data_IF_943793636396
#
_entry.id   IF_943793636396
#
_cell.length_a   1.000
_cell.length_b   1.000
_cell.length_c   1.000
_cell.angle_alpha   90.00
_cell.angle_beta   90.00
_cell.angle_gamma   90.00
#
_symmetry.space_group_name_H-M   'P 1'
#
loop_
_entity.id
_entity.type
_entity.pdbx_description
1 polymer ?
#
# COMPACT_ATOMS: atom_id res chain seq x y z
N UNK A 1 9.28 23.64 0.90
CA UNK A 1 10.03 22.60 1.33
C UNK A 1 10.26 21.92 0.36
N UNK A 2 11.23 21.06 -0.06
CA UNK A 2 11.42 19.70 -0.32
C UNK A 2 11.28 18.99 0.76
N UNK A 3 11.06 17.84 0.71
CA UNK A 3 11.24 16.81 0.89
C UNK A 3 12.85 16.41 1.44
N UNK A 4 13.39 16.07 2.65
CA UNK A 4 14.38 15.71 2.92
C UNK A 4 14.79 14.22 2.58
N UNK A 5 15.95 14.06 2.12
CA UNK A 5 16.77 13.02 0.97
C UNK A 5 15.86 11.85 1.71
N UNK A 6 14.92 11.09 1.28
CA UNK A 6 14.23 9.90 1.73
C UNK A 6 15.51 8.87 2.11
N UNK A 7 15.31 8.31 3.36
CA UNK A 7 16.06 7.46 4.17
C UNK A 7 15.27 6.00 3.66
N UNK A 8 14.56 5.91 2.65
CA UNK A 8 13.38 5.11 1.97
C UNK A 8 13.99 3.58 2.58
N UNK A 9 13.05 2.91 3.06
CA UNK A 9 13.24 1.69 3.90
C UNK A 9 13.34 0.70 2.61
N UNK A 10 14.12 -0.50 2.17
CA UNK A 10 13.97 -1.06 1.62
C UNK A 10 12.75 -2.04 1.46
N UNK A 11 12.85 -2.35 -0.05
CA UNK A 11 11.38 -3.10 -0.02
C UNK A 11 11.07 -4.46 0.64
N UNK A 12 12.18 -4.57 0.88
CA UNK A 12 12.07 -6.58 1.76
C UNK A 12 11.45 -6.02 3.48
N UNK A 13 11.99 -4.70 3.44
CA UNK A 13 11.48 -4.09 4.78
C UNK A 13 9.96 -3.60 4.81
N UNK A 14 10.12 -3.05 4.14
CA UNK A 14 8.28 -2.65 3.79
C UNK A 14 7.28 -3.77 3.21
N UNK A 15 7.99 -4.67 2.67
CA UNK A 15 6.91 -5.91 2.40
C UNK A 15 6.89 -6.95 3.57
N UNK A 16 8.25 -7.07 4.34
CA UNK A 16 8.09 -7.40 6.05
C UNK A 16 6.96 -7.05 6.66
N UNK A 17 7.07 -5.51 6.99
CA UNK A 17 6.10 -5.06 7.58
C UNK A 17 4.68 -5.07 7.16
N UNK A 18 4.27 -5.68 5.85
CA UNK A 18 2.88 -6.05 5.65
C UNK A 18 2.47 -7.06 5.75
N UNK A 19 3.57 -8.05 6.41
CA UNK A 19 2.98 -9.30 7.06
C UNK A 19 2.23 -8.97 8.58
N UNK A 20 2.47 -7.99 9.00
CA UNK A 20 1.67 -7.56 10.22
C UNK A 20 0.70 -6.10 9.98
N UNK A 21 1.21 -5.31 9.45
CA UNK A 21 -0.17 -4.06 9.18
C UNK A 21 -0.84 -4.12 7.94
N UNK A 22 -1.11 -5.22 7.73
CA UNK A 22 -1.85 -5.82 6.47
C UNK A 22 -1.81 -5.11 5.22
N UNK A 23 -2.17 -4.64 3.74
CA UNK A 23 -1.96 -4.27 2.44
C UNK A 23 -2.75 -2.87 2.31
N UNK A 24 -3.70 -2.50 3.84
CA UNK A 24 -4.09 -1.69 3.77
C UNK A 24 -3.50 0.02 4.30
N UNK A 25 -4.19 1.05 3.51
CA UNK A 25 -3.22 2.04 3.85
C UNK A 25 -3.92 2.99 5.07
N UNK A 26 -3.77 3.72 5.45
CA UNK A 26 -4.49 4.52 6.77
C UNK A 26 -5.94 4.79 6.02
N UNK A 27 -6.10 5.32 5.07
CA UNK A 27 -7.20 5.74 4.37
C UNK A 27 -8.26 4.69 4.21
N UNK A 28 -7.84 3.52 3.93
CA UNK A 28 -8.69 2.18 3.26
C UNK A 28 -8.99 1.32 4.93
N UNK A 29 -8.01 1.98 5.52
CA UNK A 29 -8.24 0.79 7.51
C UNK A 29 -9.16 1.86 8.20
N UNK A 30 -9.69 2.64 7.71
CA UNK A 30 -10.54 3.60 7.73
C UNK A 30 -12.38 3.13 7.64
N UNK A 31 -12.24 2.09 6.17
CA UNK A 31 -13.23 2.22 5.55
C UNK A 31 -13.54 0.40 5.68
N UNK A 32 -12.38 -0.44 5.62
CA UNK A 32 -12.21 -1.99 5.80
C UNK A 32 -11.45 -2.55 6.98
N UNK A 33 -12.58 -3.72 7.55
CA UNK A 33 -11.78 -4.00 8.48
C UNK A 33 -10.11 -4.71 7.94
N UNK A 34 -9.06 -5.21 8.85
CA UNK A 34 -8.35 -5.97 8.61
C UNK A 34 -8.95 -7.23 9.00
N UNK A 35 -9.04 -7.94 7.98
CA UNK A 35 -9.30 -9.26 8.01
C UNK A 35 -8.12 -10.32 7.26
N UNK A 36 -7.95 -11.40 6.83
CA UNK A 36 -7.16 -12.63 6.03
C UNK A 36 -6.71 -12.27 4.67
N UNK A 37 -8.26 -11.48 4.43
CA UNK A 37 -8.02 -11.23 2.38
C UNK A 37 -7.02 -9.89 2.38
N UNK A 38 -6.53 -9.33 3.47
CA UNK A 38 -5.89 -7.79 3.54
C UNK A 38 -4.57 -8.04 3.36
N UNK A 39 -4.48 -9.28 3.47
CA UNK A 39 -2.69 -9.81 3.27
C UNK A 39 -2.52 -10.12 2.24
N UNK A 40 -1.07 -10.71 2.16
CA UNK A 40 -0.04 -11.01 1.01
C UNK A 40 -0.31 -12.45 0.82
N UNK A 41 -0.95 -13.20 0.18
CA UNK A 41 -1.30 -14.76 0.23
C UNK A 41 0.57 -15.21 -0.36
N UNK A 42 1.16 -14.65 -1.52
CA UNK A 42 2.25 -14.79 -1.53
C UNK A 42 3.00 -14.14 -2.43
N UNK A 43 4.40 -13.76 -2.75
CA UNK A 43 5.42 -13.45 -3.50
C UNK A 43 5.95 -13.99 -4.53
N UNK A 44 5.61 -13.84 -5.49
CA UNK A 44 6.04 -14.77 -6.64
C UNK A 44 7.61 -13.64 -7.25
N UNK A 45 8.84 -15.04 -7.50
CA UNK A 45 9.66 -14.09 -7.91
C UNK A 45 10.88 -15.50 -8.97
N UNK A 46 11.73 -14.60 -10.22
CA UNK A 46 12.17 -15.69 -10.57
C UNK A 46 13.42 -16.70 -10.09
N UNK A 47 13.29 -17.75 -10.33
CA UNK A 47 13.68 -18.62 -9.12
C UNK A 47 15.37 -18.07 -9.18
N UNK A 48 15.92 -17.74 -9.70
CA UNK A 48 17.25 -17.47 -9.86
C UNK A 48 17.68 -16.32 -9.20
N UNK A 49 16.69 -15.10 -8.58
CA UNK A 49 16.35 -14.12 -8.14
C UNK A 49 16.34 -14.38 -6.46
N UNK A 50 15.90 -15.78 -6.25
CA UNK A 50 15.26 -16.12 -4.64
C UNK A 50 16.18 -16.53 -4.03
N UNK A 51 17.02 -15.92 -2.87
CA UNK A 51 18.10 -16.18 -1.60
C UNK A 51 16.85 -16.80 -1.11
N UNK A 52 17.13 -18.44 -1.26
CA UNK A 52 16.41 -18.52 0.47
C UNK A 52 16.59 -18.32 1.67
N UNK A 53 18.19 -18.36 2.22
CA UNK A 53 18.54 -17.02 2.96
C UNK A 53 18.29 -15.99 3.47
N UNK A 54 18.24 -14.94 2.70
CA UNK A 54 17.38 -13.78 1.98
C UNK A 54 16.13 -13.41 2.73
N UNK A 55 14.59 -14.10 1.62
CA UNK A 55 13.38 -14.17 1.98
C UNK A 55 13.51 -15.23 3.03
N UNK A 56 14.10 -16.22 3.95
CA UNK A 56 13.65 -17.12 5.07
C UNK A 56 13.94 -15.63 6.46
N UNK A 57 14.98 -15.05 6.34
CA UNK A 57 14.92 -14.20 7.04
C UNK A 57 14.69 -13.01 6.62
N UNK A 58 14.13 -12.32 6.12
CA UNK A 58 13.01 -11.36 5.80
C UNK A 58 11.42 -11.36 6.22
N UNK A 59 11.28 -12.65 5.90
CA UNK A 59 9.84 -13.32 5.58
C UNK A 59 9.39 -14.45 6.35
N UNK A 60 10.36 -14.96 6.77
CA UNK A 60 9.98 -16.35 7.60
C UNK A 60 9.54 -16.08 8.71
N UNK A 61 8.57 -17.54 9.30
CA UNK A 61 8.13 -17.16 10.70
C UNK A 61 9.38 -16.80 11.42
N UNK A 62 10.33 -17.54 11.50
CA UNK A 62 11.81 -17.67 12.72
C UNK A 62 12.42 -16.32 12.23
N UNK A 63 12.79 -15.48 11.01
CA UNK A 63 12.69 -14.19 10.68
C UNK A 63 12.73 -13.32 11.38
N UNK A 64 12.72 -12.21 10.71
CA UNK A 64 13.20 -10.86 11.14
C UNK A 64 11.59 -10.41 12.15
N UNK A 65 10.66 -11.18 11.99
CA UNK A 65 8.95 -11.21 12.51
C UNK A 65 9.00 -11.79 13.66
N UNK A 66 9.39 -12.67 13.48
CA UNK A 66 9.46 -13.96 14.66
C UNK A 66 8.87 -14.00 16.03
N UNK A 67 9.34 -12.56 16.62
CA UNK A 67 9.00 -12.16 17.76
C UNK A 67 7.13 -11.50 17.93
N UNK A 68 6.99 -11.38 16.51
CA UNK A 68 5.49 -11.15 16.64
C UNK A 68 4.48 -12.11 16.12
N UNK A 69 4.81 -13.29 15.95
CA UNK A 69 3.83 -14.78 15.66
C UNK A 69 3.29 -14.91 16.49
N UNK A 70 2.18 -15.32 15.99
CA UNK A 70 0.95 -15.62 17.35
C UNK A 70 0.51 -14.43 18.01
N UNK A 71 0.85 -12.93 17.68
CA UNK A 71 0.40 -11.97 18.66
C UNK A 71 -0.50 -11.47 17.69
N UNK A 72 -1.50 -10.60 18.48
CA UNK A 72 -2.97 -10.22 18.05
C UNK A 72 -3.20 -8.71 18.39
N UNK A 73 -3.78 -7.73 17.49
CA UNK A 73 -4.27 -6.42 17.88
C UNK A 73 -5.87 -6.37 17.26
N UNK A 74 -6.22 -6.22 18.40
CA UNK A 74 -6.51 -5.17 19.70
C UNK A 74 -5.87 -6.78 20.73
N UNK A 75 -5.35 -6.39 21.20
CA UNK A 75 -4.82 -7.70 22.49
C UNK A 75 -5.84 -7.91 23.84
N UNK A 76 -6.82 -7.16 23.77
CA UNK A 76 -7.58 -7.55 24.83
C UNK A 76 -8.78 -8.06 24.58
N UNK A 77 -9.47 -8.19 22.87
CA UNK A 77 -10.65 -9.09 23.02
C UNK A 77 -9.69 -10.33 23.18
N UNK A 78 -10.97 -11.13 24.23
CA UNK A 78 -10.87 -12.74 23.94
C UNK A 78 -11.07 -13.17 22.31
N UNK A 79 -10.21 -13.93 21.86
CA UNK A 79 -10.48 -14.54 20.70
C UNK A 79 -11.33 -15.17 20.11
N UNK A 80 -12.46 -14.56 20.13
CA UNK A 80 -13.76 -15.16 18.91
C UNK A 80 -13.30 -15.19 18.10
N UNK A 81 -13.24 -16.44 17.50
CA UNK A 81 -13.57 -16.69 16.05
C UNK A 81 -13.88 -15.65 15.50
N UNK A 82 -13.27 -14.80 14.23
CA UNK A 82 -13.87 -13.97 13.16
C UNK A 82 -13.89 -12.55 14.15
N UNK A 83 -12.93 -12.09 15.08
CA UNK A 83 -12.98 -10.83 15.54
C UNK A 83 -12.01 -10.15 14.65
N UNK A 84 -12.60 -8.85 13.90
CA UNK A 84 -11.19 -8.68 12.83
C UNK A 84 -9.93 -7.67 13.49
N UNK A 85 -8.51 -7.97 12.86
CA UNK A 85 -7.09 -7.14 13.36
C UNK A 85 -6.31 -7.62 12.67
N UNK A 86 -5.02 -6.99 13.32
CA UNK A 86 -4.00 -7.14 12.52
C UNK A 86 -3.33 -8.29 13.27
N UNK A 87 -2.31 -9.39 12.75
CA UNK A 87 -1.85 -10.37 13.46
C UNK A 87 -0.57 -9.92 12.27
N UNK A 88 0.95 -11.02 12.74
CA UNK A 88 2.03 -11.69 11.90
C UNK A 88 1.25 -12.85 10.92
N UNK A 89 0.98 -12.73 9.17
CA UNK A 89 0.28 -13.55 8.78
C UNK A 89 1.78 -13.63 7.85
N UNK A 90 2.44 -14.69 7.80
CA UNK A 90 2.97 -15.14 6.79
C UNK A 90 2.57 -15.11 5.35
N UNK A 91 3.49 -14.84 3.91
CA UNK A 91 3.26 -15.29 2.88
C UNK A 91 4.50 -16.23 1.80
N UNK A 92 3.56 -16.57 1.10
CA UNK A 92 4.80 -17.99 0.17
C UNK A 92 5.42 -17.10 -0.51
N UNK A 93 6.43 -17.71 -0.56
CA UNK A 93 7.46 -17.08 -2.04
C UNK A 93 7.77 -18.19 -2.74
N UNK A 94 6.81 -17.75 -4.01
CA UNK A 94 7.07 -18.71 -4.74
C UNK A 94 7.97 -18.82 -6.53
N UNK A 95 8.65 -19.54 -6.94
CA UNK A 95 9.33 -19.28 -8.00
C UNK A 95 8.83 -19.47 -9.30
N UNK A 96 9.30 -18.38 -10.30
CA UNK A 96 8.74 -18.82 -11.64
C UNK A 96 10.32 -19.24 -12.72
N UNK A 97 10.08 -20.31 -13.25
CA UNK A 97 11.03 -21.04 -13.72
C UNK A 97 11.61 -20.01 -14.99
N UNK A 98 13.07 -20.05 -15.16
CA UNK A 98 14.14 -18.97 -15.86
C UNK A 98 13.20 -18.69 -17.41
N UNK A 99 12.67 -20.21 -17.68
CA UNK A 99 12.48 -20.58 -19.17
C UNK A 99 11.22 -19.53 -19.81
N UNK A 100 10.44 -19.82 -18.78
CA UNK A 100 9.16 -19.18 -19.03
C UNK A 100 9.01 -17.60 -18.45
N UNK A 101 9.69 -17.12 -17.88
CA UNK A 101 10.49 -15.28 -17.48
C UNK A 101 11.41 -15.28 -18.67
N UNK A 102 12.09 -15.82 -19.61
CA UNK A 102 12.94 -15.56 -20.72
C UNK A 102 11.61 -15.34 -22.16
N UNK A 103 10.36 -16.43 -21.83
CA UNK A 103 9.15 -16.52 -22.99
C UNK A 103 8.65 -14.96 -22.36
N UNK A 104 7.89 -15.21 -21.17
CA UNK A 104 7.40 -14.20 -20.88
C UNK A 104 7.19 -12.41 -21.34
N UNK A 105 8.63 -12.31 -20.77
CA UNK A 105 9.26 -11.20 -20.50
C UNK A 105 10.65 -10.69 -21.20
N UNK A 106 10.67 -10.37 -22.66
CA UNK A 106 11.99 -10.81 -23.28
C UNK A 106 12.68 -9.28 -23.33
N UNK A 107 12.03 -8.19 -22.50
CA UNK A 107 12.46 -6.61 -22.14
C UNK A 107 13.21 -7.09 -20.57
N UNK A 108 13.05 -8.26 -19.83
CA UNK A 108 13.86 -8.25 -18.48
C UNK A 108 14.78 -8.10 -18.10
N UNK A 109 15.46 -7.28 -17.33
CA UNK A 109 16.95 -7.19 -16.97
C UNK A 109 18.24 -8.27 -17.63
N UNK A 110 18.64 -8.15 -18.02
CA UNK A 110 19.72 -8.86 -18.90
C UNK A 110 20.79 -9.34 -17.48
N UNK A 111 20.33 -10.78 -17.82
CA UNK A 111 21.30 -11.69 -16.47
C UNK A 111 22.38 -11.91 -17.00
N UNK A 112 23.60 -11.71 -16.12
CA UNK A 112 24.71 -11.47 -16.57
C UNK A 112 25.11 -13.52 -16.63
N UNK A 113 25.39 -13.45 -17.82
CA UNK A 113 25.89 -14.87 -17.80
C UNK A 113 27.46 -15.39 -17.82
N UNK A 114 28.12 -16.42 -16.97
CA UNK A 114 29.59 -15.91 -16.36
C UNK A 114 29.60 -16.52 -18.02
N UNK A 115 30.87 -16.31 -18.45
CA UNK A 115 31.51 -16.88 -19.61
C UNK A 115 31.67 -18.27 -19.50
N UNK A 116 31.38 -19.39 -20.18
CA UNK A 116 32.06 -20.29 -20.21
C UNK A 116 33.74 -20.15 -20.15
N UNK A 117 34.22 -20.82 -19.29
CA UNK A 117 35.81 -20.68 -19.35
C UNK A 117 36.28 -21.81 -20.82
N UNK A 118 36.81 -20.92 -21.74
CA UNK A 118 37.58 -21.49 -22.37
C UNK A 118 38.99 -22.44 -22.17
N UNK A 119 38.53 -23.49 -21.87
CA UNK A 119 39.63 -24.44 -21.78
C UNK A 119 40.76 -24.46 -22.97
N UNK A 120 41.51 -23.85 -23.45
CA UNK A 120 42.54 -23.94 -24.01
C UNK A 120 43.84 -23.00 -23.48
N UNK A 121 44.92 -23.99 -22.92
CA UNK A 121 45.86 -23.85 -21.97
C UNK A 121 46.46 -22.73 -22.93
N UNK A 122 47.54 -21.93 -22.46
CA UNK A 122 49.50 -21.34 -22.60
C UNK A 122 49.49 -20.40 -21.42
N UNK A 123 50.18 -21.15 -20.78
CA UNK A 123 51.14 -20.06 -19.46
C UNK A 123 51.18 -18.53 -20.44
N UNK A 124 51.17 -17.58 -19.83
CA UNK A 124 51.80 -16.34 -19.65
C UNK A 124 51.01 -15.18 -19.48
N UNK A 125 51.67 -14.63 -18.03
CA UNK A 125 51.15 -12.96 -17.55
C UNK A 125 50.64 -13.14 -17.11
N UNK A 126 50.18 -12.98 -15.64
CA UNK A 126 49.31 -11.86 -14.67
C UNK A 126 49.49 -10.61 -15.39
N UNK A 127 48.42 -10.41 -16.35
CA UNK A 127 47.45 -8.92 -16.62
C UNK A 127 46.22 -9.11 -16.74
N UNK A 128 45.40 -9.31 -15.43
CA UNK A 128 44.22 -9.73 -15.61
C UNK A 128 43.27 -9.30 -16.37
N UNK A 129 43.09 -9.03 -17.76
CA UNK A 129 42.04 -8.35 -18.32
C UNK A 129 40.66 -8.36 -17.13
N UNK A 130 39.92 -8.26 -16.73
CA UNK A 130 39.16 -7.92 -15.87
C UNK A 130 37.60 -7.63 -16.75
N UNK A 131 36.68 -8.85 -17.29
CA UNK A 131 35.97 -8.52 -17.96
C UNK A 131 34.45 -6.96 -17.35
N UNK A 132 34.72 -6.22 -17.92
CA UNK A 132 34.20 -4.68 -17.41
C UNK A 132 32.84 -5.36 -17.34
N UNK A 133 32.07 -5.49 -16.05
CA UNK A 133 30.89 -5.30 -15.79
C UNK A 133 30.38 -4.43 -15.95
N UNK A 134 29.29 -4.32 -17.44
CA UNK A 134 28.37 -3.51 -17.44
C UNK A 134 27.32 -3.35 -16.57
N UNK A 135 27.72 -2.25 -15.67
CA UNK A 135 26.18 -2.20 -14.71
C UNK A 135 25.23 -1.30 -15.40
N UNK A 136 23.86 -2.01 -15.55
CA UNK A 136 23.14 -1.23 -15.89
C UNK A 136 22.45 -0.35 -15.06
N UNK A 137 22.78 1.00 -15.53
CA UNK A 137 21.89 1.74 -14.70
C UNK A 137 20.25 1.80 -14.49
N UNK A 138 19.63 1.68 -13.02
CA UNK A 138 18.45 1.97 -13.26
C UNK A 138 17.76 3.36 -14.12
N UNK A 139 16.54 3.26 -15.04
CA UNK A 139 16.12 4.36 -15.42
C UNK A 139 15.33 5.26 -14.19
N UNK A 140 14.90 6.30 -14.39
CA UNK A 140 14.42 7.16 -13.59
C UNK A 140 12.24 7.68 -14.08
N UNK A 141 12.13 6.43 -14.73
CA UNK A 141 10.81 6.00 -14.88
C UNK A 141 10.15 4.60 -14.63
N UNK A 142 8.96 5.10 -13.63
CA UNK A 142 7.94 4.05 -13.15
C UNK A 142 6.83 4.31 -14.24
N UNK A 143 5.64 2.83 -14.57
CA UNK A 143 4.50 3.27 -15.24
C UNK A 143 3.66 2.40 -13.81
N UNK A 144 2.99 2.95 -14.48
CA UNK A 144 1.47 1.83 -12.95
C UNK A 144 0.10 1.39 -13.86
N UNK A 145 -0.72 0.40 -13.87
CA UNK A 145 -1.30 -0.25 -14.44
C UNK A 145 -2.56 -0.09 -13.18
N UNK A 146 -3.74 0.07 -13.27
CA UNK A 146 -5.11 -0.84 -12.49
C UNK A 146 -5.83 -1.12 -13.43
N UNK A 147 -6.46 -2.03 -13.05
CA UNK A 147 -7.42 -2.55 -14.02
C UNK A 147 -8.94 -2.09 -13.93
N UNK A 148 -10.11 -1.69 -15.06
CA UNK A 148 -10.72 -0.97 -15.00
C UNK A 148 -11.99 -1.87 -13.58
N UNK A 149 -12.83 -1.21 -12.53
CA UNK A 149 -13.88 -1.67 -11.55
C UNK A 149 -14.63 -2.53 -12.84
N UNK A 150 -15.22 -3.60 -12.14
CA UNK A 150 -16.42 -4.49 -13.04
C UNK A 150 -17.74 -3.66 -13.22
N UNK A 151 -17.98 -2.98 -11.92
CA UNK A 151 -19.36 -2.23 -11.97
C UNK A 151 -19.32 -0.93 -12.20
N UNK A 152 -20.40 -0.68 -13.27
CA UNK A 152 -20.66 0.78 -13.89
C UNK A 152 -20.52 1.68 -12.72
N UNK A 153 -19.76 2.21 -12.31
CA UNK A 153 -19.49 3.44 -11.20
C UNK A 153 -18.51 4.62 -11.81
N UNK A 154 -19.08 5.73 -12.21
CA UNK A 154 -18.05 7.07 -12.38
C UNK A 154 -17.28 7.20 -11.32
N UNK A 155 -16.12 6.61 -11.12
CA UNK A 155 -14.58 6.87 -10.85
C UNK A 155 -14.13 8.28 -10.66
N UNK A 156 -13.83 8.98 -9.94
CA UNK A 156 -13.40 10.40 -10.34
C UNK A 156 -11.80 10.13 -10.60
N UNK A 157 -11.36 9.32 -10.43
CA UNK A 157 -9.63 8.20 -10.25
C UNK A 157 -9.62 7.96 -11.92
N UNK A 158 -10.72 7.68 -12.29
CA UNK A 158 -10.56 6.70 -14.34
C UNK A 158 -10.38 8.35 -14.81
N UNK A 159 -10.78 9.29 -14.66
CA UNK A 159 -10.43 10.47 -15.46
C UNK A 159 -9.42 11.20 -16.04
N UNK A 160 -8.27 10.84 -15.08
CA UNK A 160 -7.23 11.72 -15.21
C UNK A 160 -5.82 10.70 -15.75
N UNK A 161 -6.01 9.69 -16.39
CA UNK A 161 -4.75 9.11 -17.44
C UNK A 161 -4.44 9.82 -18.06
N UNK A 162 -4.57 10.88 -18.16
CA UNK A 162 -3.16 11.65 -19.00
C UNK A 162 -3.25 11.25 -20.85
N UNK A 163 -4.00 9.91 -21.15
CA UNK A 163 -4.20 9.60 -22.51
C UNK A 163 -5.50 8.87 -23.61
N UNK A 164 -5.74 9.67 -24.64
CA UNK A 164 -6.64 9.92 -25.40
C UNK A 164 -7.33 7.96 -25.63
N UNK A 165 -6.50 7.63 -25.58
CA UNK A 165 -6.66 5.87 -25.66
C UNK A 165 -5.74 5.05 -24.35
N UNK A 166 -6.72 4.08 -24.01
CA UNK A 166 -6.10 3.49 -22.43
C UNK A 166 -5.27 1.99 -23.04
N UNK A 167 -4.67 1.41 -23.15
CA UNK A 167 -4.04 -0.04 -23.52
C UNK A 167 -5.57 -0.65 -22.70
N UNK A 168 -5.52 -2.51 -23.43
CA UNK A 168 -6.68 -3.30 -23.01
C UNK A 168 -5.34 -4.34 -22.95
N UNK A 169 -5.37 -4.55 -21.53
CA UNK A 169 -4.16 -5.76 -21.26
C UNK A 169 -5.03 -7.18 -20.97
N UNK A 170 -4.64 -8.28 -21.74
CA UNK A 170 -5.59 -9.30 -21.55
C UNK A 170 -7.36 -9.23 -21.33
N UNK A 171 -7.95 -8.62 -22.61
CA UNK A 171 -9.01 -8.22 -23.02
C UNK A 171 -9.63 -7.56 -21.72
N UNK A 172 -8.85 -6.62 -20.72
CA UNK A 172 -9.68 -6.17 -19.80
C UNK A 172 -9.44 -4.30 -19.88
N UNK A 173 -10.29 -3.86 -19.69
CA UNK A 173 -10.41 -2.38 -19.69
C UNK A 173 -9.35 -1.98 -18.71
N UNK A 174 -9.19 -0.45 -19.26
CA UNK A 174 -8.20 0.20 -18.05
C UNK A 174 -8.84 0.77 -17.38
N UNK A 175 -8.46 0.99 -15.89
CA UNK A 175 -8.82 2.27 -14.92
C UNK A 175 -8.04 3.04 -14.64
N UNK A 176 -6.93 3.03 -14.74
CA UNK A 176 -5.61 3.83 -14.28
C UNK A 176 -4.36 3.20 -15.19
N UNK A 177 -3.76 3.94 -15.99
CA UNK A 177 -2.47 3.81 -16.56
C UNK A 177 -1.50 5.40 -16.47
N UNK A 178 -0.58 4.98 -16.27
CA UNK A 178 0.24 6.17 -15.96
C UNK A 178 1.96 6.21 -15.79
N UNK A 179 2.31 6.95 -16.52
CA UNK A 179 3.77 6.75 -16.85
C UNK A 179 4.60 8.23 -15.81
N UNK A 180 5.35 7.90 -14.70
CA UNK A 180 5.88 8.58 -13.97
C UNK A 180 7.45 9.09 -14.51
N UNK A 181 7.72 9.69 -14.29
CA UNK A 181 9.19 10.96 -14.88
C UNK A 181 10.22 11.55 -14.08
N UNK A 182 10.72 11.32 -13.20
CA UNK A 182 11.08 12.54 -12.07
C UNK A 182 10.28 12.45 -11.38
N UNK A 183 9.50 11.54 -10.79
CA UNK A 183 8.62 11.44 -9.80
C UNK A 183 7.24 12.33 -9.61
N UNK A 184 6.75 12.80 -11.09
CA UNK A 184 5.84 12.96 -11.77
C UNK A 184 5.39 12.87 -12.92
N UNK A 185 3.83 12.85 -13.47
CA UNK A 185 3.23 12.09 -14.35
C UNK A 185 3.73 13.00 -15.25
N UNK A 186 4.05 12.16 -16.69
CA UNK A 186 4.67 12.54 -17.85
C UNK A 186 4.16 13.64 -18.77
N UNK A 187 4.58 14.55 -19.40
CA UNK A 187 4.36 15.64 -19.61
C UNK A 187 4.09 17.14 -18.69
N UNK A 188 5.03 16.68 -17.03
CA UNK A 188 4.62 17.72 -16.03
C UNK A 188 6.53 17.87 -15.80
N UNK A 189 6.21 19.19 -15.00
CA UNK A 189 7.99 19.14 -14.66
C UNK A 189 7.76 18.74 -12.93
N UNK A 190 8.92 18.47 -12.69
CA UNK A 190 9.16 18.49 -11.16
C UNK A 190 9.49 19.40 -10.69
N UNK A 191 10.29 20.22 -11.35
CA UNK A 191 10.28 21.94 -10.81
C UNK A 191 9.04 22.17 -10.53
N UNK A 192 7.92 22.08 -10.75
CA UNK A 192 6.87 22.66 -10.69
C UNK A 192 5.80 22.08 -10.48
N UNK A 193 5.46 20.93 -8.99
CA UNK A 193 4.68 20.01 -9.17
C UNK A 193 3.30 20.79 -9.01
N UNK A 194 2.79 20.64 -9.69
CA UNK A 194 0.93 21.15 -10.23
C UNK A 194 0.19 19.63 -9.46
N UNK A 195 -0.72 19.91 -9.15
CA UNK A 195 -1.89 19.03 -8.86
C UNK A 195 -2.23 18.01 -10.29
N UNK A 196 -2.17 18.78 -11.59
CA UNK A 196 -2.30 17.62 -13.02
C UNK A 196 -0.80 17.48 -12.95
N UNK A 197 0.40 17.19 -12.42
CA UNK A 197 1.75 16.16 -12.44
C UNK A 197 1.62 15.27 -11.57
N UNK A 198 0.53 15.24 -10.08
CA UNK A 198 0.35 14.62 -9.25
C UNK A 198 -0.17 13.22 -9.88
N UNK A 199 0.66 11.78 -9.10
CA UNK A 199 -0.10 10.69 -9.57
C UNK A 199 -1.53 10.40 -8.83
N UNK A 200 -2.08 9.75 -9.74
CA UNK A 200 -3.56 9.36 -9.17
C UNK A 200 -3.32 8.20 -7.86
N UNK A 201 -2.08 7.75 -7.66
CA UNK A 201 -1.74 7.11 -6.50
C UNK A 201 -0.72 7.75 -4.99
N UNK A 202 -0.84 9.21 -5.68
CA UNK A 202 -0.46 10.49 -4.30
C UNK A 202 -0.90 10.36 -3.22
N UNK A 203 -0.43 10.89 -1.79
CA UNK A 203 -0.92 10.65 -0.85
C UNK A 203 -2.22 12.02 -0.96
N UNK A 204 -1.79 12.75 -1.53
CA UNK A 204 -2.96 13.98 -1.55
C UNK A 204 -4.08 13.50 -2.60
N UNK A 205 -4.15 12.76 -3.60
CA UNK A 205 -5.02 12.21 -4.37
C UNK A 205 -6.00 11.02 -3.46
N UNK A 206 -5.06 10.19 -2.86
CA UNK A 206 -5.78 8.69 -2.22
C UNK A 206 -6.57 9.65 -0.98
N UNK A 207 -5.98 11.15 -0.63
CA UNK A 207 -6.87 11.29 0.55
C UNK A 207 -8.12 12.04 0.58
N UNK A 208 -8.24 12.44 -0.87
CA UNK A 208 -8.88 13.33 -1.50
C UNK A 208 -9.98 12.30 -1.70
N UNK A 209 -9.76 11.04 -2.30
CA UNK A 209 -10.43 10.22 -2.74
C UNK A 209 -11.49 9.62 -1.61
N UNK A 210 -10.72 9.49 -0.69
CA UNK A 210 -10.97 8.95 0.82
C UNK A 210 -12.36 9.72 1.04
N UNK A 211 -12.03 11.12 1.19
CA UNK A 211 -12.79 12.54 1.01
C UNK A 211 -14.13 12.19 0.81
N UNK A 212 -14.00 11.50 -0.81
CA UNK A 212 -15.02 11.67 -1.42
C UNK A 212 -16.25 10.36 -1.15
N UNK A 213 -15.24 9.75 -0.38
CA UNK A 213 -15.93 8.05 -0.52
C UNK A 213 -16.61 8.13 1.48
N UNK A 214 -16.13 8.85 2.25
CA UNK A 214 -16.46 8.88 3.62
C UNK A 214 -17.64 10.06 3.64
N UNK A 215 -18.21 10.90 2.86
CA UNK A 215 -19.11 11.83 3.59
C UNK A 215 -20.32 10.67 2.76
N UNK A 216 -20.24 9.98 1.79
CA UNK A 216 -21.60 9.09 1.49
C UNK A 216 -21.32 8.28 2.70
N UNK A 217 -21.02 7.46 3.57
CA UNK A 217 -20.89 6.68 4.79
C UNK A 217 -21.44 7.11 6.05
N UNK A 218 -22.10 7.48 6.35
CA UNK A 218 -23.14 7.65 7.85
C UNK A 218 -24.11 6.71 8.20
N UNK A 219 -24.03 6.42 9.32
CA UNK A 219 -22.91 6.14 10.27
C UNK A 219 -22.93 4.66 10.96
N UNK A 220 -21.87 4.21 11.52
CA UNK A 220 -21.57 3.41 11.65
C UNK A 220 -22.21 2.39 13.43
N UNK A 221 -23.68 2.49 13.18
CA UNK A 221 -24.29 1.19 13.59
C UNK A 221 -23.55 -0.78 13.65
N UNK A 222 -22.90 -0.58 14.36
CA UNK A 222 -22.55 -2.24 14.37
C UNK A 222 -23.54 -2.79 15.79
N UNK A 223 -24.83 -2.12 15.37
CA UNK A 223 -25.75 -2.85 16.04
C UNK A 223 -25.87 -4.63 15.75
N UNK A 224 -25.39 -5.32 16.49
CA UNK A 224 -25.81 -6.96 16.61
C UNK A 224 -27.42 -7.50 16.13
N UNK A 225 -27.97 -6.84 15.39
CA UNK A 225 -29.53 -7.15 15.17
C UNK A 225 -29.81 -8.65 14.52
N UNK A 226 -29.30 -9.54 15.81
CA UNK A 226 -29.54 -11.09 15.98
C UNK A 226 -31.17 -10.78 16.15
N UNK A 227 -32.09 -10.98 14.69
CA UNK A 227 -33.59 -11.22 14.88
C UNK A 227 -33.80 -13.23 15.66
N UNK A 228 -33.89 -12.97 16.89
CA UNK A 228 -34.35 -13.80 17.71
C UNK A 228 -36.26 -13.77 17.53
N UNK A 229 -36.67 -15.08 16.61
CA UNK A 229 -37.97 -14.59 16.27
C UNK A 229 -38.85 -15.00 17.84
N UNK A 230 -39.65 -13.59 18.62
CA UNK A 230 -41.41 -14.05 19.05
C UNK A 230 -40.63 -15.13 20.68
N UNK A 231 -41.89 -15.27 21.69
CA UNK A 231 -43.54 -14.26 21.00
C UNK A 231 -43.49 -13.30 22.11
N UNK A 232 -45.01 -12.98 22.02
CA UNK A 232 -45.52 -11.73 22.57
C UNK A 232 -45.84 -12.06 23.95
N UNK A 233 -46.01 -11.27 24.75
CA UNK A 233 -47.08 -10.86 25.54
C UNK A 233 -46.53 -9.43 26.25
N UNK A 234 -48.23 -8.46 26.65
CA UNK A 234 -47.96 -7.24 27.20
C UNK A 234 -48.22 -5.73 26.98
N UNK A 235 -48.88 -5.39 26.31
CA UNK A 235 -49.03 -3.55 26.43
C UNK A 235 -48.75 -3.03 27.51
N UNK A 236 -47.99 -1.93 27.48
CA UNK A 236 -47.80 -0.69 28.08
C UNK A 236 -47.09 0.43 27.35
N UNK A 237 -47.62 1.68 26.94
CA UNK A 237 -46.66 2.87 26.90
C UNK A 237 -46.48 2.82 27.54
N UNK A 238 -44.81 3.82 27.34
CA UNK A 238 -44.37 4.36 27.38
C UNK A 238 -43.39 5.81 26.88
N UNK A 239 -43.39 7.35 27.17
CA UNK A 239 -42.91 7.91 25.94
C UNK A 239 -41.35 7.59 25.64
N UNK A 240 -41.08 8.20 24.41
CA UNK A 240 -40.12 7.91 24.09
C UNK A 240 -39.33 9.33 23.84
N UNK A 241 -38.24 9.20 24.58
CA UNK A 241 -37.20 10.31 24.55
C UNK A 241 -36.53 10.62 23.85
N UNK A 242 -36.70 12.23 23.14
CA UNK A 242 -35.96 12.37 22.18
C UNK A 242 -34.79 12.63 22.34
N UNK A 243 -33.18 11.76 22.22
CA UNK A 243 -32.58 11.80 22.40
C UNK A 243 -31.47 12.57 21.23
N UNK A 244 -31.42 13.60 21.57
CA UNK A 244 -30.90 14.99 20.66
C UNK A 244 -29.37 13.86 20.33
N UNK A 245 -29.56 13.71 19.16
CA UNK A 245 -28.55 12.88 18.63
C UNK A 245 -27.68 13.82 17.90
N UNK A 246 -26.59 14.19 19.11
CA UNK A 246 -25.39 14.73 18.92
C UNK A 246 -24.62 13.83 17.71
N UNK A 247 -24.32 14.05 16.68
CA UNK A 247 -23.49 14.26 15.26
C UNK A 247 -22.49 14.21 15.98
N UNK A 248 -21.64 13.39 16.60
CA UNK A 248 -20.16 14.01 17.04
C UNK A 248 -19.27 14.92 15.93
N UNK A 249 -19.09 15.90 16.05
CA UNK A 249 -18.69 16.73 15.29
C UNK A 249 -17.26 16.23 14.51
N UNK A 250 -17.41 15.38 13.56
CA UNK A 250 -15.78 14.77 13.41
C UNK A 250 -15.02 16.15 13.56
N UNK A 251 -13.70 16.51 14.04
CA UNK A 251 -12.71 17.25 14.18
C UNK A 251 -12.61 17.59 12.73
N UNK A 252 -12.40 18.76 12.57
CA UNK A 252 -12.07 19.08 11.20
C UNK A 252 -10.16 19.25 10.46
N UNK A 253 -10.61 17.58 10.12
CA UNK A 253 -9.22 17.35 9.45
C UNK A 253 -8.66 17.77 8.38
N UNK A 254 -8.14 19.32 8.55
CA UNK A 254 -7.58 20.24 7.85
C UNK A 254 -5.94 19.99 7.16
N UNK A 255 -5.15 18.65 7.80
CA UNK A 255 -4.02 18.41 7.42
C UNK A 255 -3.93 16.83 7.11
N UNK A 256 -3.77 16.63 6.27
CA UNK A 256 -2.85 14.59 6.29
C UNK A 256 -2.13 14.22 7.57
N UNK A 257 -1.12 14.99 8.36
CA UNK A 257 -0.94 14.51 9.59
C UNK A 257 -2.46 14.33 10.68
N UNK A 258 -3.20 15.23 10.55
CA UNK A 258 -4.19 15.28 11.35
C UNK A 258 -5.19 13.96 11.34
N UNK A 259 -5.47 13.44 9.64
CA UNK A 259 -5.84 12.41 8.86
C UNK A 259 -5.50 11.23 9.59
N UNK A 260 -3.98 11.04 9.69
CA UNK A 260 -3.22 9.75 10.09
C UNK A 260 -3.03 9.55 11.47
N UNK A 261 -3.98 10.51 12.45
CA UNK A 261 -3.85 10.39 13.85
C UNK A 261 -5.35 10.00 13.81
N UNK A 262 -5.12 9.00 15.08
CA UNK A 262 -6.78 8.55 15.87
C UNK A 262 -7.72 9.54 15.80
N UNK A 263 -8.50 9.56 15.80
CA UNK A 263 -10.12 10.70 16.05
C UNK A 263 -10.76 10.20 17.55
N UNK A 264 -10.61 9.11 17.85
CA UNK A 264 -11.16 8.43 19.17
C UNK A 264 -10.67 7.22 19.71
N UNK A 265 -11.07 6.92 20.88
CA UNK A 265 -10.36 5.88 21.46
C UNK A 265 -11.31 4.27 20.66
N UNK A 266 -12.04 4.21 20.21
CA UNK A 266 -12.36 3.25 18.84
C UNK A 266 -11.88 3.66 17.88
N UNK A 267 -11.21 4.29 17.09
CA UNK A 267 -10.77 4.45 15.65
C UNK A 267 -9.96 3.44 15.22
N UNK A 268 -10.19 2.76 14.15
CA UNK A 268 -9.35 1.17 13.85
C UNK A 268 -8.08 1.75 13.41
N UNK A 269 -7.43 2.93 13.23
CA UNK A 269 -6.47 3.57 12.80
C UNK A 269 -5.64 3.21 14.45
N UNK A 270 -6.12 3.39 15.80
CA UNK A 270 -5.06 3.23 16.61
C UNK A 270 -4.71 1.53 16.84
N UNK A 271 -5.36 0.45 16.51
CA UNK A 271 -5.05 -0.28 16.60
C UNK A 271 -4.09 -1.18 15.70
N UNK A 272 -4.04 -0.05 14.37
CA UNK A 272 -3.31 -0.38 12.97
C UNK A 272 -1.71 0.44 13.35
N UNK A 273 -1.82 1.63 14.37
CA UNK A 273 -0.98 2.54 14.95
C UNK A 273 -0.13 0.99 15.85
N UNK A 274 -0.82 0.61 16.56
CA UNK A 274 0.25 -0.51 18.00
C UNK A 274 0.77 -1.54 16.94
N UNK A 275 0.22 -2.10 16.07
CA UNK A 275 0.61 -3.27 15.31
C UNK A 275 1.78 -2.40 14.20
N UNK A 276 1.64 -1.61 13.49
CA UNK A 276 2.89 -1.00 13.11
C UNK A 276 4.11 -0.63 13.99
N UNK A 277 3.94 -0.02 15.09
CA UNK A 277 4.53 0.54 16.42
C UNK A 277 5.10 -0.87 16.72
N UNK A 278 4.67 -2.04 16.87
CA UNK A 278 5.37 -2.98 17.31
C UNK A 278 6.01 -3.74 16.35
N UNK A 279 6.00 -4.06 14.88
CA UNK A 279 6.45 -4.70 13.72
C UNK A 279 7.45 -3.24 13.56
N UNK A 280 7.56 -2.33 13.61
CA UNK A 280 9.05 -1.07 13.40
C UNK A 280 9.91 -1.79 14.78
N UNK A 281 9.64 -1.92 15.51
CA UNK A 281 10.31 -1.92 16.63
C UNK A 281 11.17 -3.73 16.78
N UNK A 282 10.47 -4.57 16.17
CA UNK A 282 11.20 -5.81 16.09
C UNK A 282 12.16 -5.71 14.49
N UNK A 283 11.72 -4.59 13.40
CA UNK A 283 12.30 -4.50 12.52
C UNK A 283 13.64 -3.71 12.95
N UNK A 284 14.13 -2.74 13.86
CA UNK A 284 15.02 -2.21 14.46
C UNK A 284 15.22 -0.79 13.44
N UNK A 285 15.39 -0.04 13.72
CA UNK A 285 16.28 1.13 12.56
C UNK A 285 15.19 1.90 11.81
N UNK A 286 13.77 1.51 12.22
CA UNK A 286 12.61 2.07 11.66
C UNK A 286 12.86 3.47 11.44
N UNK A 287 13.17 4.35 10.44
CA UNK A 287 13.22 5.66 10.64
C UNK A 287 12.28 6.69 9.42
N UNK A 288 11.17 7.52 10.46
CA UNK A 288 9.86 7.79 9.43
C UNK A 288 10.59 9.02 8.66
N UNK A 289 9.95 9.37 7.64
CA UNK A 289 10.26 10.35 7.15
C UNK A 289 9.60 11.04 7.66
N UNK A 290 9.99 12.06 8.18
CA UNK A 290 9.48 13.86 8.85
C UNK A 290 9.17 14.93 7.90
N UNK A 291 8.10 15.97 8.20
CA UNK A 291 8.13 17.09 7.82
C UNK A 291 7.62 17.12 6.61
N UNK A 292 6.90 16.03 6.06
CA UNK A 292 5.87 16.19 4.76
C UNK A 292 4.45 15.80 5.10
N UNK A 293 3.66 15.82 5.98
CA UNK A 293 2.47 16.15 6.16
C UNK A 293 1.84 17.06 6.62
N UNK A 294 2.34 18.14 6.88
CA UNK A 294 1.63 19.36 7.14
C UNK A 294 1.09 20.22 6.17
N UNK A 295 0.15 19.47 4.93
CA UNK A 295 -0.64 19.93 4.37
C UNK A 295 -2.20 19.44 4.12
N UNK A 296 -2.57 20.51 3.61
CA UNK A 296 -4.35 20.00 3.41
C UNK A 296 -4.28 19.96 1.66
N UNK A 297 -5.77 19.76 1.40
CA UNK A 297 -6.01 18.88 0.06
C UNK A 297 -6.47 20.29 -0.84
N UNK A 298 -6.32 21.14 -0.39
CA UNK A 298 -5.66 23.12 -1.06
C UNK A 298 -4.42 22.67 -2.02
N UNK A 299 -3.54 21.63 -1.57
CA UNK A 299 -2.29 21.40 -2.32
C UNK A 299 -2.54 20.91 -3.91
N UNK A 300 -4.09 20.27 -4.81
CA UNK A 300 -4.89 19.80 -5.31
C UNK A 300 -5.47 20.79 -6.08
N UNK A 301 -5.74 22.07 -5.47
CA UNK A 301 -6.47 23.48 -6.23
C UNK A 301 -5.31 23.72 -7.10
N UNK A 302 -5.41 24.10 -8.53
CA UNK A 302 -4.61 24.89 -9.46
C UNK A 302 -4.41 26.76 -8.80
N UNK A 303 -3.82 26.59 -8.86
CA UNK A 303 -3.33 28.59 -8.42
C UNK A 303 -3.92 29.35 -9.17
N UNK A 304 -4.35 29.11 -10.53
CA UNK A 304 -4.93 30.17 -11.88
C UNK A 304 -6.66 29.96 -11.39
N UNK A 305 -7.07 29.06 -11.05
CA UNK A 305 -8.51 28.46 -10.71
C UNK A 305 -8.91 29.55 -9.03
N UNK A 306 -7.74 29.74 -8.61
CA UNK A 306 -8.17 30.49 -6.99
C UNK A 306 -8.60 32.21 -7.28
N UNK A 307 -8.30 32.46 -8.49
CA UNK A 307 -8.20 33.92 -8.74
C UNK A 307 -9.10 34.36 -9.62
N UNK A 308 -10.55 33.25 -9.57
CA UNK A 308 -11.78 33.76 -10.05
C UNK A 308 -13.09 33.32 -9.53
#
# INVERSE_FOLDING_TARGET
MDAESTRSKSCSDKLALRQVSSLLSCETSRLIAPTENAYLAGLILPEDEISHVGCNRSFGVNGRMRALVGRYWPRETKLKENTPGYQFRPFQVLSVPKEEIAALWPFAKPKFEPCPAITLGQEGDPSTSGAKHKKVRPGNVSAVWILAPSYNYPSAMAMDTGSKSVPTLCRSKTGLCETIINGVKQGNRASSPGARGASSLSRAKLWALFREIAPVSVPRNYQNDVLSSGPLSGASETEVPHVDTVQPQRPDITTYQDFKNPTCLKDPLQIRMQAIGDAKMVLKGWIANAGDESWGLNVLVDPKKRKR
#
